data_IF_202045438168
#
_entry.id   IF_202045438168
#
_cell.length_a   1.000
_cell.length_b   1.000
_cell.length_c   1.000
_cell.angle_alpha   90.00
_cell.angle_beta   90.00
_cell.angle_gamma   90.00
#
_symmetry.space_group_name_H-M   'P 1'
#
loop_
_entity.id
_entity.type
_entity.pdbx_description
1 polymer ?
#
# COMPACT_ATOMS: atom_id res chain seq x y z
N UNK A 1 0.78 21.75 51.44
CA UNK A 1 -0.59 20.25 51.36
C UNK A 1 -0.75 19.83 50.26
N UNK A 2 -0.40 18.60 49.71
CA UNK A 2 -0.46 18.44 48.35
C UNK A 2 -2.34 17.79 48.33
N UNK A 3 -2.83 18.33 47.49
CA UNK A 3 -4.27 18.48 46.77
C UNK A 3 -4.25 17.21 46.00
N UNK A 4 -5.06 16.23 46.71
CA UNK A 4 -5.40 14.89 45.83
C UNK A 4 -6.34 14.99 44.72
N UNK A 5 -7.11 16.39 44.72
CA UNK A 5 -7.70 16.45 43.25
C UNK A 5 -7.32 16.88 42.13
N UNK A 6 -5.96 17.35 41.89
CA UNK A 6 -4.73 17.73 41.02
C UNK A 6 -4.73 16.22 40.00
N UNK A 7 -4.68 15.36 40.74
CA UNK A 7 -4.28 14.27 40.27
C UNK A 7 -5.36 13.63 39.44
N UNK A 8 -6.62 13.54 39.58
CA UNK A 8 -7.73 12.87 38.61
C UNK A 8 -8.16 14.04 37.88
N UNK A 9 -8.03 15.30 38.43
CA UNK A 9 -9.25 16.51 37.65
C UNK A 9 -8.46 17.12 36.24
N UNK A 10 -7.20 17.64 36.99
CA UNK A 10 -6.23 18.34 36.01
C UNK A 10 -6.29 17.46 34.86
N UNK A 11 -5.97 16.39 34.47
CA UNK A 11 -5.69 15.14 33.57
C UNK A 11 -6.93 15.47 32.68
N UNK A 12 -8.34 15.05 33.38
CA UNK A 12 -9.38 15.16 32.36
C UNK A 12 -9.65 16.44 32.16
N UNK A 13 -9.45 17.60 32.62
CA UNK A 13 -9.44 18.62 32.35
C UNK A 13 -8.93 19.23 31.41
N UNK A 14 -8.11 18.86 31.19
CA UNK A 14 -6.70 18.91 29.72
C UNK A 14 -7.15 18.56 28.08
N UNK A 15 -7.77 16.98 28.77
CA UNK A 15 -8.01 16.32 27.92
C UNK A 15 -9.53 16.34 27.58
N UNK A 16 -10.09 17.70 27.62
CA UNK A 16 -11.62 17.89 27.88
C UNK A 16 -12.23 16.64 28.14
N UNK A 17 -12.19 15.82 29.18
CA UNK A 17 -13.19 14.45 28.92
C UNK A 17 -14.25 15.33 30.21
N UNK A 18 -14.11 16.23 30.74
CA UNK A 18 -14.87 17.08 31.64
C UNK A 18 -16.27 17.36 31.10
N UNK A 19 -17.71 17.05 32.08
CA UNK A 19 -19.01 17.78 31.78
C UNK A 19 -18.84 19.16 32.52
N UNK A 20 -20.00 19.91 31.40
CA UNK A 20 -20.11 21.55 31.88
C UNK A 20 -20.08 21.90 33.63
N UNK A 21 -20.81 20.76 34.48
CA UNK A 21 -21.10 21.16 36.11
C UNK A 21 -19.70 20.87 36.65
N UNK A 22 -19.01 19.37 36.35
CA UNK A 22 -17.83 19.23 36.15
C UNK A 22 -16.65 20.48 36.04
N UNK A 23 -16.35 21.05 35.12
CA UNK A 23 -15.97 21.99 34.75
C UNK A 23 -16.05 23.12 35.52
N UNK A 24 -17.27 23.75 35.97
CA UNK A 24 -17.47 24.79 36.59
C UNK A 24 -17.13 24.72 37.92
N UNK A 25 -17.21 23.35 38.57
CA UNK A 25 -16.58 23.12 39.96
C UNK A 25 -15.29 23.10 40.01
N UNK A 26 -14.68 22.68 39.01
CA UNK A 26 -12.90 22.48 39.45
C UNK A 26 -12.30 23.73 39.26
N UNK A 27 -13.24 24.56 37.84
CA UNK A 27 -12.50 26.11 38.06
C UNK A 27 -13.14 26.77 39.34
N UNK A 28 -13.79 26.85 40.08
CA UNK A 28 -13.94 27.17 41.49
C UNK A 28 -13.25 26.61 42.53
N UNK A 29 -12.68 25.53 42.44
CA UNK A 29 -11.76 24.89 43.11
C UNK A 29 -10.10 25.54 42.91
N UNK A 30 -9.97 26.16 41.37
CA UNK A 30 -8.92 26.64 41.32
C UNK A 30 -8.15 28.32 41.35
N UNK A 31 -9.91 28.73 41.76
CA UNK A 31 -10.00 30.34 42.50
C UNK A 31 -10.01 30.13 44.17
N UNK A 32 -9.77 29.20 44.32
CA UNK A 32 -9.68 29.15 45.86
C UNK A 32 -8.54 27.77 46.30
N UNK A 33 -7.79 27.38 45.43
CA UNK A 33 -6.37 26.65 45.92
C UNK A 33 -5.86 27.09 44.90
N UNK A 34 -4.48 28.50 45.41
CA UNK A 34 -3.37 28.21 44.62
C UNK A 34 -2.42 27.31 44.21
N UNK A 35 -1.96 26.32 45.06
CA UNK A 35 -1.35 25.27 44.69
C UNK A 35 -1.54 24.78 43.18
N UNK A 36 -2.95 23.87 43.01
CA UNK A 36 -3.31 23.78 41.29
C UNK A 36 -3.49 24.90 40.51
N UNK A 37 -3.69 25.70 41.00
CA UNK A 37 -3.30 26.82 39.84
C UNK A 37 -2.03 26.75 39.26
N UNK A 38 -1.24 26.98 40.12
CA UNK A 38 0.38 26.72 39.70
C UNK A 38 0.53 25.66 38.83
N UNK A 39 0.27 24.33 39.35
CA UNK A 39 0.37 23.50 38.60
C UNK A 39 -0.25 23.21 37.26
N UNK A 40 -1.34 23.95 37.12
CA UNK A 40 -2.24 23.78 35.85
C UNK A 40 -1.71 24.86 34.88
N UNK A 41 -1.06 26.10 35.84
CA UNK A 41 -0.90 26.67 34.63
C UNK A 41 0.99 26.25 34.20
N UNK A 42 1.58 25.54 35.05
CA UNK A 42 2.85 24.72 34.48
C UNK A 42 2.22 23.86 33.19
N UNK A 43 1.52 23.06 33.57
CA UNK A 43 1.09 21.77 32.24
C UNK A 43 0.52 22.87 30.69
N UNK A 44 -0.28 23.66 31.42
CA UNK A 44 -0.55 24.21 30.12
C UNK A 44 0.81 25.29 29.36
N UNK A 45 1.70 25.44 30.08
CA UNK A 45 3.44 25.94 29.33
C UNK A 45 3.63 24.69 28.71
N UNK A 46 3.47 23.46 29.12
CA UNK A 46 4.50 22.43 28.96
C UNK A 46 3.55 21.89 27.38
N UNK A 47 2.32 21.75 27.43
CA UNK A 47 1.12 21.86 26.24
C UNK A 47 1.69 22.86 25.11
N UNK A 48 1.78 23.94 25.41
CA UNK A 48 1.84 24.91 24.49
C UNK A 48 3.19 24.62 23.55
N UNK A 49 4.31 24.21 24.60
CA UNK A 49 5.84 23.76 23.81
C UNK A 49 5.41 22.44 22.95
N UNK A 50 4.81 21.27 23.53
CA UNK A 50 4.64 20.20 22.69
C UNK A 50 3.98 20.12 22.11
N UNK A 51 2.59 21.15 21.41
CA UNK A 51 2.06 21.29 20.77
C UNK A 51 2.46 22.04 19.56
N UNK A 52 3.23 23.02 20.18
CA UNK A 52 4.26 23.72 18.67
C UNK A 52 5.35 22.70 17.94
N UNK A 53 5.71 21.42 18.45
CA UNK A 53 6.35 20.44 17.42
C UNK A 53 5.04 19.37 16.99
N UNK A 54 4.51 20.67 15.83
CA UNK A 54 3.54 19.79 15.13
C UNK A 54 4.53 18.84 14.07
N UNK A 55 4.61 18.20 14.43
CA UNK A 55 5.36 16.52 13.53
C UNK A 55 4.15 16.75 12.49
N UNK A 56 5.11 16.97 11.09
CA UNK A 56 4.61 16.93 9.92
C UNK A 56 4.09 15.97 9.67
N UNK A 57 2.85 15.79 9.32
CA UNK A 57 2.47 14.57 8.77
C UNK A 57 3.70 14.08 7.52
N UNK A 58 3.93 12.53 7.42
CA UNK A 58 4.56 11.85 6.81
C UNK A 58 4.09 11.40 5.49
N UNK A 59 2.76 11.66 5.63
CA UNK A 59 1.60 10.65 4.60
C UNK A 59 1.54 10.71 3.55
N UNK A 60 2.10 12.31 2.94
CA UNK A 60 1.63 12.06 1.29
C UNK A 60 3.04 11.70 0.29
N UNK A 61 4.18 11.87 0.89
CA UNK A 61 5.61 11.66 0.27
C UNK A 61 5.87 10.33 0.41
N UNK A 62 5.15 9.90 1.56
CA UNK A 62 5.43 8.40 1.87
C UNK A 62 4.39 7.36 0.66
N UNK A 63 3.54 7.97 0.99
CA UNK A 63 2.38 7.04 -0.08
C UNK A 63 2.62 7.11 -1.23
N UNK A 64 2.63 8.39 -1.92
CA UNK A 64 3.47 8.07 -3.14
C UNK A 64 4.38 7.69 -3.96
N UNK A 65 5.84 7.12 -3.12
CA UNK A 65 6.57 6.36 -3.06
C UNK A 65 5.92 5.05 -3.41
N UNK A 66 5.06 4.85 -2.37
CA UNK A 66 4.90 3.09 -1.33
C UNK A 66 3.82 2.50 -3.00
N UNK A 67 3.24 3.37 -3.48
CA UNK A 67 1.78 3.13 -4.67
C UNK A 67 2.84 3.12 -6.19
N UNK A 68 3.65 3.82 -6.07
CA UNK A 68 4.90 3.93 -7.58
C UNK A 68 5.47 2.81 -7.87
N UNK A 69 5.82 2.09 -6.85
CA UNK A 69 6.87 1.09 -6.44
C UNK A 69 6.34 0.07 -6.80
N UNK A 70 4.65 -0.40 -6.40
CA UNK A 70 3.74 -1.18 -5.99
C UNK A 70 3.14 -1.62 -7.70
N UNK A 71 2.55 -0.50 -7.97
CA UNK A 71 1.90 -0.42 -8.79
C UNK A 71 2.74 -0.79 -10.30
N UNK A 72 3.94 -0.51 -10.61
CA UNK A 72 4.73 -0.68 -11.82
C UNK A 72 5.39 -1.71 -11.47
N UNK A 73 5.17 -2.54 -10.74
CA UNK A 73 5.61 -4.13 -10.38
C UNK A 73 4.95 -4.73 -10.45
N UNK A 74 3.62 -4.85 -10.68
CA UNK A 74 2.66 -5.59 -10.63
C UNK A 74 2.42 -5.49 -11.75
N UNK A 75 2.10 -4.13 -12.63
CA UNK A 75 1.59 -4.29 -14.22
C UNK A 75 2.07 -5.55 -15.13
N UNK A 76 3.50 -5.35 -15.43
CA UNK A 76 4.60 -5.89 -16.00
C UNK A 76 4.30 -7.34 -15.62
N UNK A 77 4.42 -7.80 -14.72
CA UNK A 77 4.44 -9.30 -14.41
C UNK A 77 3.04 -10.06 -14.46
N UNK A 78 2.33 -9.48 -14.07
CA UNK A 78 0.19 -9.56 -13.84
C UNK A 78 -0.06 -9.98 -16.00
N UNK A 79 0.45 -8.71 -16.32
CA UNK A 79 0.39 -8.80 -17.74
C UNK A 79 0.56 -10.09 -18.67
N UNK A 80 1.89 -10.41 -18.76
CA UNK A 80 2.70 -11.82 -18.82
C UNK A 80 2.50 -12.94 -18.07
N UNK A 81 1.72 -12.98 -17.25
CA UNK A 81 0.89 -14.18 -16.79
C UNK A 81 -0.22 -14.29 -17.15
N UNK A 82 -1.44 -13.74 -17.25
CA UNK A 82 -2.36 -13.45 -18.29
C UNK A 82 -2.09 -14.09 -19.52
N UNK A 83 -1.13 -13.07 -20.51
CA UNK A 83 -0.53 -13.83 -21.91
C UNK A 83 -0.32 -15.12 -22.18
N UNK A 84 0.29 -16.06 -21.07
CA UNK A 84 0.88 -17.47 -21.05
C UNK A 84 0.31 -17.72 -20.95
N UNK A 85 -0.98 -17.61 -19.94
CA UNK A 85 -2.12 -18.47 -19.26
C UNK A 85 -3.09 -18.83 -20.57
N UNK A 86 -3.16 -17.60 -21.22
CA UNK A 86 -4.49 -17.53 -22.59
C UNK A 86 -3.44 -18.29 -23.76
N UNK A 87 -2.15 -17.91 -23.57
CA UNK A 87 -1.76 -18.50 -25.14
C UNK A 87 -1.69 -19.99 -24.93
N UNK A 88 -1.46 -20.69 -23.81
CA UNK A 88 -1.38 -22.09 -23.17
C UNK A 88 -3.15 -22.64 -23.77
N UNK A 89 -3.78 -21.98 -22.96
CA UNK A 89 -4.99 -22.07 -23.01
C UNK A 89 -5.42 -22.53 -24.82
N UNK A 90 -5.14 -21.20 -25.38
CA UNK A 90 -5.52 -21.78 -27.34
C UNK A 90 -4.29 -22.60 -27.45
N UNK A 91 -3.21 -22.88 -27.17
CA UNK A 91 -2.39 -23.93 -28.00
C UNK A 91 -2.97 -25.48 -27.37
N UNK A 92 -3.53 -25.73 -26.33
CA UNK A 92 -4.58 -26.44 -25.38
C UNK A 92 -6.06 -26.89 -26.76
N UNK A 93 -6.40 -25.89 -26.71
CA UNK A 93 -7.67 -26.10 -27.97
C UNK A 93 -7.10 -26.54 -29.24
N UNK A 94 -6.70 -25.65 -29.50
CA UNK A 94 -6.05 -26.14 -31.10
C UNK A 94 -5.70 -27.38 -31.38
N UNK A 95 -4.67 -27.97 -30.09
CA UNK A 95 -4.59 -29.40 -29.88
C UNK A 95 -5.86 -30.46 -29.82
N UNK A 96 -6.84 -30.22 -29.25
CA UNK A 96 -8.28 -30.89 -29.32
C UNK A 96 -8.41 -30.68 -30.64
N UNK A 97 -8.46 -29.63 -31.23
CA UNK A 97 -9.24 -29.46 -32.20
C UNK A 97 -8.47 -30.28 -33.40
N UNK A 98 -7.32 -30.43 -33.31
CA UNK A 98 -6.25 -31.10 -34.25
C UNK A 98 -6.23 -33.20 -33.85
N UNK A 99 -6.23 -33.02 -32.68
CA UNK A 99 -6.53 -34.35 -32.46
C UNK A 99 -8.06 -35.28 -32.91
N UNK A 100 -9.40 -34.39 -32.97
CA UNK A 100 -10.19 -34.76 -33.56
C UNK A 100 -10.40 -35.16 -35.02
N UNK A 101 -9.49 -34.07 -35.45
CA UNK A 101 -9.35 -34.07 -37.02
C UNK A 101 -8.55 -35.00 -37.46
N UNK A 102 -7.43 -35.75 -37.36
CA UNK A 102 -6.33 -36.66 -36.98
C UNK A 102 -6.76 -37.44 -37.93
N UNK A 103 -7.93 -38.15 -38.26
CA UNK A 103 -8.19 -39.11 -39.30
C UNK A 103 -8.44 -38.18 -40.67
N UNK A 104 -8.32 -36.97 -40.48
CA UNK A 104 -8.40 -35.95 -42.47
C UNK A 104 -7.55 -35.53 -42.63
N UNK A 105 -5.92 -36.10 -42.74
CA UNK A 105 -5.13 -35.21 -43.77
C UNK A 105 -5.38 -34.25 -44.60
N UNK A 106 -5.71 -32.92 -44.30
CA UNK A 106 -6.74 -31.89 -45.52
C UNK A 106 -5.55 -31.48 -45.14
N UNK A 107 -5.43 -30.18 -46.52
CA UNK A 107 -4.66 -29.12 -46.61
C UNK A 107 -4.88 -27.89 -45.22
N UNK A 108 -6.20 -28.30 -44.54
CA UNK A 108 -6.50 -27.10 -43.22
C UNK A 108 -5.70 -27.43 -41.99
N UNK A 109 -5.36 -28.79 -41.70
CA UNK A 109 -4.10 -29.88 -40.98
C UNK A 109 -2.69 -29.28 -40.81
N UNK A 110 -2.53 -28.98 -42.36
CA UNK A 110 -1.08 -29.13 -42.70
C UNK A 110 -0.87 -27.49 -41.90
N UNK A 111 -1.85 -26.07 -42.41
CA UNK A 111 -2.08 -24.88 -42.35
C UNK A 111 -2.02 -24.58 -40.97
N UNK A 112 -2.92 -25.33 -40.11
CA UNK A 112 -2.86 -25.29 -38.47
C UNK A 112 -1.60 -25.62 -38.04
N UNK A 113 -0.83 -26.73 -38.66
CA UNK A 113 0.65 -26.92 -37.96
C UNK A 113 1.28 -26.10 -37.84
N UNK A 114 1.49 -25.43 -39.00
CA UNK A 114 2.58 -24.53 -39.54
C UNK A 114 2.01 -22.56 -38.33
N UNK A 115 0.62 -22.86 -38.63
CA UNK A 115 0.62 -21.50 -37.89
C UNK A 115 1.00 -21.89 -36.05
N UNK A 116 0.29 -23.08 -35.56
CA UNK A 116 0.88 -23.52 -34.35
C UNK A 116 2.02 -23.61 -33.70
N UNK A 117 3.36 -24.27 -34.37
CA UNK A 117 4.37 -23.50 -34.67
C UNK A 117 4.91 -22.69 -34.94
N UNK A 118 4.80 -21.68 -35.49
CA UNK A 118 4.96 -20.17 -35.04
C UNK A 118 4.46 -19.70 -34.01
N UNK A 119 3.16 -19.77 -33.79
CA UNK A 119 2.99 -19.31 -32.19
C UNK A 119 3.65 -19.44 -31.02
N UNK A 120 4.05 -21.13 -30.99
CA UNK A 120 5.33 -21.52 -29.91
C UNK A 120 6.53 -20.91 -30.13
N UNK A 121 6.97 -20.91 -31.18
CA UNK A 121 8.24 -20.60 -32.18
C UNK A 121 8.08 -18.84 -30.99
N UNK A 122 7.24 -18.35 -31.66
CA UNK A 122 7.25 -16.74 -31.16
C UNK A 122 6.76 -16.57 -29.51
N UNK A 123 6.21 -17.27 -29.61
CA UNK A 123 6.33 -17.95 -27.49
C UNK A 123 7.53 -17.79 -26.40
N UNK A 124 8.13 -18.43 -27.50
CA UNK A 124 9.53 -18.91 -26.55
C UNK A 124 10.88 -17.75 -27.24
N UNK A 125 10.65 -17.09 -28.23
CA UNK A 125 11.50 -15.91 -28.79
C UNK A 125 11.01 -14.75 -27.61
N UNK A 126 9.83 -14.77 -27.37
CA UNK A 126 9.42 -13.59 -25.92
C UNK A 126 10.06 -14.06 -25.34
N UNK A 127 9.48 -15.32 -24.44
CA UNK A 127 10.22 -15.42 -23.00
C UNK A 127 11.42 -15.31 -22.94
N UNK A 128 12.36 -15.78 -23.75
CA UNK A 128 13.70 -15.79 -23.85
C UNK A 128 14.37 -14.50 -24.09
N UNK A 129 13.74 -13.62 -24.83
CA UNK A 129 14.22 -11.57 -24.75
C UNK A 129 13.74 -11.50 -23.32
N UNK A 130 12.63 -11.66 -22.41
CA UNK A 130 12.49 -11.18 -21.31
C UNK A 130 13.37 -11.66 -20.64
N UNK A 131 13.85 -13.35 -20.25
CA UNK A 131 14.80 -13.75 -19.29
C UNK A 131 16.30 -13.02 -19.17
N UNK A 132 16.49 -12.45 -20.86
CA UNK A 132 17.70 -11.93 -20.76
C UNK A 132 17.95 -10.56 -20.86
N UNK A 133 16.70 -9.55 -20.81
CA UNK A 133 16.55 -8.62 -20.45
C UNK A 133 16.32 -8.45 -18.53
N UNK A 134 15.84 -9.48 -18.61
CA UNK A 134 15.44 -9.49 -16.68
C UNK A 134 17.17 -9.64 -16.28
N UNK A 135 17.83 -10.30 -16.48
CA UNK A 135 19.69 -10.85 -16.47
C UNK A 135 20.01 -9.58 -16.57
N UNK A 136 20.30 -8.90 -17.88
CA UNK A 136 21.52 -7.79 -18.14
C UNK A 136 21.31 -6.76 -17.87
N UNK A 137 19.91 -6.42 -16.91
CA UNK A 137 19.49 -4.78 -16.40
C UNK A 137 19.90 -4.63 -15.20
N UNK A 138 20.88 -4.11 -15.15
CA UNK A 138 22.17 -3.21 -14.53
C UNK A 138 21.41 -1.93 -13.76
N UNK A 139 20.41 -1.08 -14.49
CA UNK A 139 19.91 -0.07 -13.81
C UNK A 139 18.54 -0.21 -13.55
N UNK A 140 18.53 -1.36 -13.01
CA UNK A 140 16.46 -1.49 -12.53
C UNK A 140 16.39 -0.68 -11.76
N UNK A 141 17.27 -0.26 -10.19
CA UNK A 141 17.14 0.29 -9.45
C UNK A 141 17.46 1.63 -9.42
N UNK A 142 17.90 2.34 -10.19
CA UNK A 142 18.22 3.85 -10.31
C UNK A 142 16.97 4.49 -10.47
N UNK A 143 16.30 5.30 -9.44
CA UNK A 143 15.34 6.20 -9.61
C UNK A 143 16.05 7.32 -9.91
N UNK A 144 15.30 7.57 -10.88
CA UNK A 144 15.79 9.32 -11.30
C UNK A 144 14.81 10.63 -10.47
#
# INVERSE_FOLDING_TARGET
MSCNRMESDGMRYLDHEMTADEIAEFEKHLTECGTCRTMMEEMGRLDAFTGRMKIKDPVDSFMEGYWKSIYRRFERKTAWIVIIAGASVAVLYLLIMMFREIGKLTFGTGVMLVLLAGLITLLISVIRERFHQKKSDRYKDIVR
#
